data_IF_929728228149
#
_entry.id   IF_929728228149
#
_cell.length_a   1.000
_cell.length_b   1.000
_cell.length_c   1.000
_cell.angle_alpha   90.00
_cell.angle_beta   90.00
_cell.angle_gamma   90.00
#
_symmetry.space_group_name_H-M   'P 1'
#
loop_
_entity.id
_entity.type
_entity.pdbx_description
1 polymer ?
#
# COMPACT_ATOMS: atom_id res chain seq x y z
N UNK A 1 -35.71 -35.11 67.69
CA UNK A 1 -36.56 -35.00 66.59
C UNK A 1 -36.12 -35.54 65.52
N UNK A 2 -36.40 -37.09 65.14
CA UNK A 2 -37.25 -37.66 64.32
C UNK A 2 -37.00 -37.91 63.17
N UNK A 3 -36.88 -38.56 62.25
CA UNK A 3 -36.92 -40.20 62.22
C UNK A 3 -36.55 -40.23 60.45
N UNK A 4 -35.59 -40.98 60.61
CA UNK A 4 -36.04 -43.00 60.79
C UNK A 4 -36.29 -43.56 59.97
N UNK A 5 -35.35 -44.73 59.33
CA UNK A 5 -35.29 -45.67 58.13
C UNK A 5 -36.54 -46.57 57.81
N UNK A 6 -36.55 -47.08 56.75
CA UNK A 6 -37.43 -48.32 56.19
C UNK A 6 -37.18 -48.40 54.66
N UNK A 7 -36.55 -50.15 54.38
CA UNK A 7 -36.86 -51.03 54.48
C UNK A 7 -37.80 -51.30 54.06
N UNK A 8 -38.55 -52.49 53.37
CA UNK A 8 -37.95 -53.72 52.16
C UNK A 8 -38.98 -53.85 51.22
N UNK A 9 -38.15 -54.49 49.87
CA UNK A 9 -38.43 -55.68 49.97
C UNK A 9 -38.15 -56.46 48.59
N UNK A 10 -37.77 -58.03 48.45
CA UNK A 10 -37.84 -58.59 47.30
C UNK A 10 -38.84 -59.83 46.77
N UNK A 11 -39.24 -60.71 46.05
CA UNK A 11 -38.28 -61.42 44.98
C UNK A 11 -38.96 -61.48 43.66
N UNK A 12 -38.97 -61.88 42.44
CA UNK A 12 -38.70 -63.70 42.13
C UNK A 12 -38.91 -63.66 40.47
N UNK A 13 -38.17 -64.66 40.57
CA UNK A 13 -38.12 -65.71 39.54
C UNK A 13 -37.74 -65.50 37.76
N UNK A 14 -36.79 -66.31 37.28
CA UNK A 14 -36.04 -66.13 35.79
C UNK A 14 -36.92 -67.00 34.78
N UNK A 15 -36.91 -68.00 33.89
CA UNK A 15 -35.23 -68.12 33.24
C UNK A 15 -34.71 -68.00 32.07
N UNK A 16 -33.66 -68.64 31.48
CA UNK A 16 -33.15 -69.27 30.65
C UNK A 16 -32.12 -68.70 28.99
N UNK A 17 -31.34 -69.35 28.65
CA UNK A 17 -31.07 -69.51 27.33
C UNK A 17 -30.42 -68.32 26.47
N UNK A 18 -29.62 -68.59 26.06
CA UNK A 18 -27.88 -69.64 25.60
C UNK A 18 -27.16 -68.65 24.45
N UNK A 19 -26.04 -69.05 24.23
CA UNK A 19 -24.76 -69.15 23.22
C UNK A 19 -25.04 -68.22 21.91
N UNK A 20 -24.19 -67.18 21.86
CA UNK A 20 -22.65 -67.19 20.79
C UNK A 20 -21.99 -66.43 20.92
N UNK A 21 -21.43 -67.15 20.89
CA UNK A 21 -19.56 -66.74 19.98
C UNK A 21 -19.66 -65.61 19.54
N UNK A 22 -18.55 -64.59 19.23
CA UNK A 22 -17.61 -65.07 17.91
C UNK A 22 -18.20 -63.03 17.83
N UNK A 23 -17.45 -61.94 17.64
CA UNK A 23 -15.94 -61.45 16.60
C UNK A 23 -15.90 -59.71 17.05
N UNK A 24 -15.06 -59.83 18.16
CA UNK A 24 -14.51 -58.52 17.58
C UNK A 24 -13.63 -58.15 16.96
N UNK A 25 -13.81 -57.23 15.81
CA UNK A 25 -13.27 -56.47 15.11
C UNK A 25 -13.60 -55.03 14.40
N UNK A 26 -13.22 -54.14 14.56
CA UNK A 26 -13.37 -52.95 13.57
C UNK A 26 -13.95 -51.93 13.76
N UNK A 27 -14.02 -51.43 14.54
CA UNK A 27 -14.56 -49.51 14.18
C UNK A 27 -14.13 -48.66 15.35
N UNK A 28 -13.12 -48.15 14.56
CA UNK A 28 -12.37 -46.77 14.89
C UNK A 28 -11.41 -45.86 13.68
N UNK A 29 -11.85 -46.23 12.56
CA UNK A 29 -11.53 -45.87 10.96
C UNK A 29 -12.40 -44.88 10.41
N UNK A 30 -13.87 -43.86 11.12
CA UNK A 30 -14.78 -43.38 10.50
C UNK A 30 -14.75 -41.92 10.48
N UNK A 31 -14.33 -41.25 11.61
CA UNK A 31 -14.44 -39.89 11.84
C UNK A 31 -13.52 -38.52 11.69
N UNK A 32 -12.45 -38.80 11.15
CA UNK A 32 -11.65 -38.56 11.22
C UNK A 32 -11.48 -37.78 9.41
N UNK A 33 -11.75 -38.84 8.58
CA UNK A 33 -11.72 -38.23 6.95
C UNK A 33 -12.91 -37.21 6.84
N UNK A 34 -14.19 -36.88 7.51
CA UNK A 34 -14.79 -36.22 6.78
C UNK A 34 -14.68 -34.65 6.93
N UNK A 35 -13.96 -34.04 8.54
CA UNK A 35 -13.38 -33.32 8.58
C UNK A 35 -12.67 -32.46 7.90
N UNK A 36 -11.69 -33.40 7.66
CA UNK A 36 -10.37 -32.79 6.64
C UNK A 36 -10.97 -32.49 5.13
N UNK A 37 -11.86 -33.28 4.79
CA UNK A 37 -12.36 -32.84 3.20
C UNK A 37 -13.44 -31.58 3.13
N UNK A 38 -14.00 -31.70 3.97
CA UNK A 38 -15.12 -30.51 4.26
C UNK A 38 -13.92 -28.94 4.32
N UNK A 39 -12.73 -29.10 5.03
CA UNK A 39 -12.16 -27.92 5.40
C UNK A 39 -11.40 -27.60 4.17
N UNK A 40 -10.42 -28.75 3.50
CA UNK A 40 -9.86 -28.54 2.54
C UNK A 40 -10.76 -27.99 1.17
N UNK A 41 -11.99 -28.70 1.18
CA UNK A 41 -13.16 -27.42 -0.23
C UNK A 41 -13.08 -26.29 0.11
N UNK A 42 -13.80 -25.83 1.47
CA UNK A 42 -13.77 -24.52 1.75
C UNK A 42 -12.88 -23.82 2.00
N UNK A 43 -11.11 -24.24 1.57
CA UNK A 43 -9.99 -23.11 2.11
C UNK A 43 -9.91 -23.31 0.54
N UNK A 44 -9.99 -24.17 -0.43
CA UNK A 44 -10.12 -23.87 -1.86
C UNK A 44 -11.34 -22.78 -2.49
N UNK A 45 -12.18 -22.75 -2.26
CA UNK A 45 -13.08 -22.21 -2.75
C UNK A 45 -12.89 -20.62 -2.55
N UNK A 46 -12.33 -20.18 -1.20
CA UNK A 46 -12.02 -19.20 -0.83
C UNK A 46 -10.96 -18.37 -1.59
N UNK A 47 -9.66 -19.51 -2.24
CA UNK A 47 -8.51 -18.87 -3.00
C UNK A 47 -8.99 -19.00 -4.34
N UNK A 48 -10.12 -19.40 -4.98
CA UNK A 48 -10.66 -19.73 -5.84
C UNK A 48 -11.40 -17.65 -6.18
N UNK A 49 -11.97 -17.22 -5.39
CA UNK A 49 -12.77 -16.50 -4.91
C UNK A 49 -11.18 -14.81 -4.72
N UNK A 50 -10.99 -15.11 -4.08
CA UNK A 50 -9.10 -14.61 -4.30
C UNK A 50 -8.66 -13.91 -5.44
N UNK A 51 -8.64 -15.18 -6.02
CA UNK A 51 -7.98 -15.18 -7.35
C UNK A 51 -8.76 -14.53 -8.23
N UNK A 52 -9.56 -14.65 -8.05
CA UNK A 52 -10.92 -13.96 -9.42
C UNK A 52 -10.84 -12.43 -9.30
N UNK A 53 -10.87 -12.49 -7.89
CA UNK A 53 -11.27 -10.48 -7.56
C UNK A 53 -9.56 -10.26 -7.77
N UNK A 54 -8.74 -10.96 -7.93
CA UNK A 54 -7.60 -10.29 -7.90
C UNK A 54 -7.17 -10.19 -9.58
N UNK A 55 -7.59 -10.83 -10.46
CA UNK A 55 -7.30 -10.73 -11.65
C UNK A 55 -8.50 -9.79 -12.60
N UNK A 56 -10.14 -9.74 -11.90
CA UNK A 56 -10.85 -8.62 -12.44
C UNK A 56 -9.96 -7.20 -11.67
N UNK A 57 -9.06 -7.14 -10.69
CA UNK A 57 -8.94 -5.68 -10.44
C UNK A 57 -7.47 -5.54 -10.15
N UNK A 58 -6.47 -5.71 -10.82
CA UNK A 58 -4.78 -6.41 -10.90
C UNK A 58 -4.09 -5.51 -10.04
N UNK A 59 -4.43 -4.18 -11.38
CA UNK A 59 -3.95 -3.36 -10.70
C UNK A 59 -3.98 -2.68 -9.33
N UNK A 60 -5.12 -2.49 -9.31
CA UNK A 60 -5.78 -2.15 -7.91
C UNK A 60 -5.37 -2.71 -6.84
N UNK A 61 -5.12 -4.27 -7.10
CA UNK A 61 -4.31 -5.00 -5.91
C UNK A 61 -3.22 -4.86 -5.69
N UNK A 62 -2.19 -4.64 -6.61
CA UNK A 62 -1.26 -5.00 -6.78
C UNK A 62 -0.80 -3.19 -6.09
N UNK A 63 -0.99 -1.96 -6.21
CA UNK A 63 -1.16 -1.03 -5.70
C UNK A 63 -1.30 -0.84 -4.22
N UNK A 64 -2.74 -1.81 -4.08
CA UNK A 64 -3.16 -1.82 -2.59
C UNK A 64 -2.37 -2.80 -1.94
N UNK A 65 -1.41 -3.62 -2.16
CA UNK A 65 -0.72 -4.48 -1.38
C UNK A 65 0.60 -3.90 -1.67
N UNK A 66 1.19 -2.74 -2.44
CA UNK A 66 1.81 -2.16 -2.00
C UNK A 66 2.32 -1.07 -1.66
N UNK A 67 1.14 -0.68 -0.89
CA UNK A 67 0.41 0.36 -0.12
C UNK A 67 0.68 0.05 1.35
N UNK A 68 0.37 -1.52 1.73
CA UNK A 68 0.12 -2.27 2.26
C UNK A 68 1.74 -2.89 3.36
N UNK A 69 2.41 -2.97 2.36
CA UNK A 69 3.95 -3.95 2.43
C UNK A 69 4.65 -2.45 2.93
N UNK A 70 4.16 -1.12 2.45
CA UNK A 70 4.75 -0.23 2.78
C UNK A 70 4.76 0.26 4.40
N UNK A 71 3.38 0.16 4.72
CA UNK A 71 3.11 0.52 5.95
C UNK A 71 3.41 -0.70 7.08
N UNK A 72 3.63 -2.11 6.41
CA UNK A 72 4.34 -2.92 7.38
C UNK A 72 6.01 -3.06 7.58
N UNK A 73 6.95 -2.64 6.80
CA UNK A 73 8.31 -2.57 6.58
C UNK A 73 8.68 -1.28 7.60
N UNK A 74 7.76 -0.40 7.60
CA UNK A 74 8.42 1.00 8.15
C UNK A 74 8.44 0.76 9.84
N UNK A 75 9.45 1.40 10.42
CA UNK A 75 9.83 1.50 11.63
C UNK A 75 8.73 2.09 12.36
N UNK A 76 7.65 2.51 12.12
CA UNK A 76 6.47 3.40 12.82
C UNK A 76 5.27 2.48 12.44
N UNK A 77 5.24 0.93 12.22
CA UNK A 77 4.64 0.15 11.90
C UNK A 77 3.77 0.00 12.93
N UNK A 78 3.10 0.77 13.64
CA UNK A 78 2.61 0.94 15.20
C UNK A 78 0.79 1.88 14.68
N UNK A 79 1.97 2.67 14.10
CA UNK A 79 1.16 4.30 13.69
C UNK A 79 0.40 4.20 11.93
N UNK A 80 1.27 3.63 11.22
CA UNK A 80 0.97 3.30 9.57
C UNK A 80 0.03 1.93 9.50
N UNK A 81 0.17 0.96 10.09
CA UNK A 81 -0.85 -0.22 9.50
C UNK A 81 -1.74 -0.02 10.91
N UNK A 82 -2.80 0.58 9.81
CA UNK A 82 -4.20 0.73 10.99
C UNK A 82 -5.00 0.54 9.72
N UNK A 83 -6.32 -0.23 9.54
CA UNK A 83 -6.37 -1.36 10.70
C UNK A 83 -5.02 -2.67 10.64
N UNK A 84 -4.92 -3.20 11.89
CA UNK A 84 -4.23 -4.59 11.81
C UNK A 84 -5.25 -5.83 11.32
N UNK A 85 -4.61 -6.54 10.71
CA UNK A 85 -4.70 -7.74 9.96
C UNK A 85 -5.37 -8.49 10.97
N UNK A 86 -6.26 -8.80 11.51
CA UNK A 86 -6.80 -9.31 12.83
C UNK A 86 -6.39 -11.43 13.18
N UNK A 87 -5.82 -11.66 11.84
CA UNK A 87 -5.32 -13.19 11.34
C UNK A 87 -3.86 -13.26 11.93
N UNK A 88 -3.39 -11.93 12.66
CA UNK A 88 -2.20 -11.63 12.88
C UNK A 88 -1.74 -11.58 14.31
N UNK A 89 -3.37 -11.23 15.00
CA UNK A 89 -3.25 -11.23 16.55
C UNK A 89 -3.78 -12.22 17.64
N UNK A 90 -2.35 -12.35 18.63
CA UNK A 90 -2.80 -13.88 19.11
C UNK A 90 -4.06 -13.55 20.03
N UNK A 91 -3.70 -14.55 21.00
CA UNK A 91 -4.85 -15.11 22.22
C UNK A 91 -5.20 -14.03 23.15
N UNK A 92 -3.68 -13.53 23.49
CA UNK A 92 -3.69 -12.22 24.76
C UNK A 92 -4.29 -10.52 24.06
N UNK A 93 -4.25 -11.04 22.98
CA UNK A 93 -4.70 -9.51 22.15
C UNK A 93 -3.47 -8.75 21.43
N UNK A 94 -2.39 -9.15 21.53
CA UNK A 94 -0.73 -8.86 21.18
C UNK A 94 -0.61 -9.37 19.82
N UNK A 95 -0.29 -8.46 19.31
CA UNK A 95 -0.27 -7.82 17.32
C UNK A 95 0.90 -8.93 17.03
N UNK A 96 1.36 -10.08 16.37
CA UNK A 96 2.22 -10.78 16.13
C UNK A 96 2.75 -9.67 14.90
N UNK A 97 3.56 -8.79 15.01
CA UNK A 97 4.83 -8.31 13.98
C UNK A 97 5.89 -9.10 13.03
N UNK A 98 6.54 -10.17 13.59
CA UNK A 98 7.27 -10.92 13.66
C UNK A 98 6.49 -12.49 11.78
N UNK A 99 5.52 -12.65 12.65
CA UNK A 99 4.65 -13.61 11.35
C UNK A 99 4.25 -12.86 10.82
N UNK A 100 3.73 -11.38 10.98
CA UNK A 100 2.82 -10.76 9.53
C UNK A 100 4.27 -10.64 8.89
N UNK A 101 5.60 -9.78 9.17
CA UNK A 101 6.50 -9.65 8.02
C UNK A 101 6.89 -11.32 7.25
N UNK A 102 7.10 -12.11 8.13
CA UNK A 102 7.40 -13.30 7.60
C UNK A 102 6.77 -13.90 6.17
N UNK A 103 5.21 -13.49 6.65
CA UNK A 103 3.81 -13.92 5.73
C UNK A 103 4.53 -12.68 4.44
N UNK A 104 4.80 -11.63 4.69
CA UNK A 104 4.42 -10.46 3.86
C UNK A 104 6.02 -10.92 2.71
N UNK A 105 7.02 -11.16 3.51
CA UNK A 105 7.89 -11.44 2.56
C UNK A 105 8.22 -13.02 1.56
N UNK A 106 7.31 -13.52 1.82
CA UNK A 106 6.87 -14.97 1.18
C UNK A 106 5.53 -14.70 0.41
N UNK A 107 5.31 -13.40 0.33
CA UNK A 107 4.40 -13.28 -0.69
C UNK A 107 4.66 -13.30 -2.41
N UNK A 108 4.12 -14.15 -3.05
CA UNK A 108 4.46 -13.99 -4.54
C UNK A 108 3.96 -13.04 -5.36
N UNK A 109 5.12 -12.54 -6.55
CA UNK A 109 4.25 -11.64 -7.59
C UNK A 109 2.34 -11.97 -7.57
N UNK A 110 1.90 -10.83 -7.79
CA UNK A 110 0.37 -11.39 -7.70
C UNK A 110 0.26 -12.32 -9.27
N UNK A 111 0.94 -11.90 -10.10
CA UNK A 111 0.80 -13.07 -11.45
C UNK A 111 0.88 -14.22 -11.27
N UNK A 112 2.55 -14.79 -10.48
CA UNK A 112 2.60 -16.08 -9.93
C UNK A 112 1.00 -16.44 -9.32
N UNK A 113 0.98 -15.73 -8.31
CA UNK A 113 -0.09 -16.55 -7.17
C UNK A 113 -1.51 -16.64 -7.57
N UNK A 114 -1.58 -16.16 -9.16
CA UNK A 114 -2.62 -16.57 -9.85
C UNK A 114 -2.48 -17.94 -10.35
N UNK A 115 -1.65 -18.40 -10.44
CA UNK A 115 -1.01 -19.23 -11.33
C UNK A 115 -1.15 -20.11 -10.55
N UNK A 116 -0.72 -20.32 -9.22
CA UNK A 116 -0.14 -21.36 -8.12
C UNK A 116 -0.94 -22.26 -8.18
N UNK A 117 -0.94 -23.27 -7.92
CA UNK A 117 -2.03 -24.44 -7.01
C UNK A 117 -2.34 -23.95 -5.62
N UNK A 118 -3.84 -24.18 -5.42
CA UNK A 118 -4.32 -24.00 -4.09
C UNK A 118 -3.76 -24.08 -2.76
N UNK A 119 -3.35 -25.62 -3.29
CA UNK A 119 -2.54 -26.44 -2.37
C UNK A 119 -0.45 -26.09 -1.86
N UNK A 120 -0.49 -25.09 -2.61
CA UNK A 120 0.81 -24.53 -2.60
C UNK A 120 1.15 -23.39 -1.61
N UNK A 121 -0.39 -22.49 -1.67
CA UNK A 121 -0.94 -21.09 -1.35
C UNK A 121 -0.39 -21.13 0.39
N UNK A 122 -0.25 -20.82 1.35
CA UNK A 122 0.10 -20.83 3.05
C UNK A 122 -1.52 -20.19 3.30
N UNK A 123 -1.83 -21.23 4.30
CA UNK A 123 -3.06 -20.46 5.21
C UNK A 123 -2.50 -18.98 5.72
N UNK A 124 -1.59 -18.86 6.33
CA UNK A 124 -1.19 -17.06 6.46
C UNK A 124 -1.45 -16.25 4.81
N UNK A 125 -0.96 -16.64 4.26
CA UNK A 125 -0.76 -15.65 2.85
C UNK A 125 -2.05 -15.52 2.46
N UNK A 126 -3.04 -16.68 2.32
CA UNK A 126 -4.71 -16.52 2.13
C UNK A 126 -5.43 -15.40 2.52
N UNK A 127 -4.92 -15.93 4.12
CA UNK A 127 -5.88 -15.31 5.06
C UNK A 127 -5.52 -13.66 4.97
N UNK A 128 -3.97 -13.17 5.09
CA UNK A 128 -3.86 -11.70 4.73
C UNK A 128 -4.17 -11.42 3.56
N UNK A 129 -4.18 -12.01 2.43
CA UNK A 129 -4.86 -11.35 0.87
C UNK A 129 -6.25 -11.37 1.68
N UNK A 130 -6.76 -12.17 1.41
CA UNK A 130 -8.50 -12.17 1.94
C UNK A 130 -8.85 -11.32 2.66
N UNK A 131 -8.25 -10.89 4.13
CA UNK A 131 -8.32 -9.92 4.94
C UNK A 131 -7.98 -8.20 3.99
N UNK A 132 -7.17 -8.68 3.40
CA UNK A 132 -6.54 -7.31 2.45
C UNK A 132 -7.52 -6.27 2.03
N UNK A 133 -8.13 -7.38 0.56
CA UNK A 133 -8.75 -7.04 -0.49
C UNK A 133 -10.27 -7.36 -0.13
N UNK A 134 -10.79 -7.73 0.79
CA UNK A 134 -12.54 -8.38 1.17
C UNK A 134 -13.00 -7.81 2.52
N UNK A 135 -12.04 -7.83 3.91
CA UNK A 135 -12.37 -7.78 5.11
C UNK A 135 -11.91 -6.17 5.44
N UNK A 136 -10.48 -5.75 4.63
CA UNK A 136 -10.06 -4.41 5.37
C UNK A 136 -10.91 -3.57 5.62
N UNK A 137 -12.14 -3.17 4.66
CA UNK A 137 -12.79 -2.10 4.16
C UNK A 137 -11.66 -0.44 3.63
N UNK A 138 -10.62 -1.04 2.91
CA UNK A 138 -10.24 -0.49 2.15
C UNK A 138 -11.00 -0.07 1.19
N UNK A 139 -10.71 1.27 0.71
CA UNK A 139 -11.66 1.60 -0.50
C UNK A 139 -11.09 0.28 -1.77
N UNK A 140 -11.87 0.07 -2.89
CA UNK A 140 -11.23 -0.68 -3.71
C UNK A 140 -10.60 0.60 -4.34
N UNK A 141 -9.41 0.23 -5.66
CA UNK A 141 -8.50 1.03 -6.66
C UNK A 141 -9.15 0.53 -8.10
N UNK A 142 -9.39 1.52 -8.74
CA UNK A 142 -10.08 1.08 -10.34
C UNK A 142 -8.65 2.37 -11.11
N UNK A 143 -8.39 1.35 -11.59
CA UNK A 143 -7.00 1.75 -12.75
C UNK A 143 -8.00 3.29 -13.74
N UNK A 144 -7.20 4.12 -13.86
CA UNK A 144 -7.96 5.43 -14.10
C UNK A 144 -6.41 6.38 -15.28
N UNK A 145 -7.41 7.16 -16.10
CA UNK A 145 -6.97 7.91 -17.40
C UNK A 145 -6.51 9.16 -16.73
N UNK A 146 -5.05 9.70 -17.02
CA UNK A 146 -5.18 11.10 -16.52
C UNK A 146 -6.02 11.84 -16.90
N UNK A 147 -6.66 11.85 -18.64
CA UNK A 147 -7.45 12.51 -18.82
C UNK A 147 -8.85 12.68 -18.05
N UNK A 148 -9.39 11.65 -17.19
CA UNK A 148 -10.18 11.27 -16.72
C UNK A 148 -10.37 12.45 -15.15
N UNK A 149 -9.10 13.27 -15.31
CA UNK A 149 -9.02 13.51 -14.23
C UNK A 149 -9.94 14.62 -14.29
N UNK A 150 -10.11 15.71 -13.42
CA UNK A 150 -11.07 17.12 -12.94
C UNK A 150 -10.52 18.23 -13.64
N UNK A 151 -11.08 18.49 -14.85
CA UNK A 151 -10.78 19.76 -15.49
C UNK A 151 -10.43 20.68 -15.15
N UNK A 152 -10.32 21.24 -13.34
CA UNK A 152 -10.04 22.60 -13.16
C UNK A 152 -8.26 21.97 -12.56
N UNK A 153 -7.95 20.32 -12.17
CA UNK A 153 -6.81 19.75 -12.40
C UNK A 153 -6.03 19.76 -13.68
N UNK A 154 -6.74 18.96 -14.56
CA UNK A 154 -6.09 19.52 -15.72
C UNK A 154 -5.66 20.41 -16.69
N UNK A 155 -6.29 21.60 -16.57
CA UNK A 155 -6.05 22.61 -16.88
C UNK A 155 -4.86 23.09 -16.03
N UNK A 156 -4.95 23.33 -14.97
CA UNK A 156 -3.19 23.77 -13.95
C UNK A 156 -1.93 22.51 -14.24
N UNK A 157 -2.30 21.46 -15.11
CA UNK A 157 -1.01 20.42 -15.56
C UNK A 157 -0.05 21.15 -16.54
N UNK A 158 -0.54 22.09 -17.05
CA UNK A 158 0.27 22.37 -18.31
C UNK A 158 1.97 23.30 -17.52
N UNK A 159 1.33 23.07 -16.49
CA UNK A 159 2.75 23.14 -15.33
C UNK A 159 3.49 22.18 -14.51
N UNK A 160 2.96 20.78 -14.66
CA UNK A 160 3.35 19.19 -14.33
C UNK A 160 4.60 19.17 -14.95
N UNK A 161 5.58 19.21 -14.34
CA UNK A 161 6.99 18.59 -14.91
C UNK A 161 7.38 17.33 -14.87
N UNK A 162 6.19 16.41 -14.48
CA UNK A 162 6.25 14.59 -14.18
C UNK A 162 5.18 14.37 -14.51
N UNK A 163 4.47 14.04 -15.10
CA UNK A 163 2.89 13.27 -15.15
C UNK A 163 3.01 11.89 -14.39
N UNK A 164 2.22 11.52 -13.85
CA UNK A 164 1.98 10.38 -13.25
C UNK A 164 2.02 9.58 -13.76
N UNK A 165 2.74 8.07 -13.57
CA UNK A 165 2.73 6.79 -14.29
C UNK A 165 1.29 5.52 -14.40
N UNK A 166 0.94 6.17 -12.92
CA UNK A 166 -0.08 5.57 -13.05
C UNK A 166 -1.41 6.36 -12.25
N UNK A 167 -2.93 6.08 -12.43
CA UNK A 167 -3.85 7.14 -11.66
C UNK A 167 -4.88 5.78 -11.56
N UNK A 168 -4.85 6.11 -10.11
CA UNK A 168 -6.02 4.84 -9.44
C UNK A 168 -7.39 5.87 -9.13
N UNK A 169 -8.40 5.88 -9.10
CA UNK A 169 -9.93 5.80 -8.64
C UNK A 169 -9.82 5.51 -7.41
N UNK A 170 -10.66 6.13 -6.49
CA UNK A 170 -10.85 5.48 -5.10
C UNK A 170 -12.14 5.68 -5.01
N UNK A 171 -12.49 3.94 -5.23
CA UNK A 171 -13.82 3.70 -5.05
C UNK A 171 -14.61 3.04 -3.32
N UNK A 172 -14.95 3.94 -2.80
CA UNK A 172 -15.55 3.71 -1.61
C UNK A 172 -17.13 2.94 -1.47
N UNK A 173 -16.95 2.24 -0.28
CA UNK A 173 -18.13 1.62 -0.20
C UNK A 173 -19.60 2.82 -0.34
N UNK A 174 -20.98 2.59 -0.14
CA UNK A 174 -22.60 3.33 -0.54
C UNK A 174 -22.17 3.91 0.21
N UNK A 175 -22.36 3.28 1.48
CA UNK A 175 -22.55 3.90 3.24
C UNK A 175 -21.69 5.41 2.71
N UNK A 176 -20.28 5.45 2.79
CA UNK A 176 -19.53 6.05 3.04
C UNK A 176 -20.10 7.55 2.02
N UNK A 177 -19.94 7.02 0.52
CA UNK A 177 -20.90 7.80 -0.43
C UNK A 177 -22.11 8.53 -0.29
N UNK A 178 -22.77 8.03 0.20
CA UNK A 178 -24.16 8.85 0.39
C UNK A 178 -23.83 9.53 1.86
N UNK A 179 -22.86 9.21 3.19
CA UNK A 179 -22.73 10.17 4.30
C UNK A 179 -22.37 11.46 3.67
N UNK A 180 -20.85 11.50 2.47
CA UNK A 180 -20.08 12.63 1.72
C UNK A 180 -20.96 13.59 1.19
N UNK A 181 -22.65 12.50 0.28
CA UNK A 181 -22.98 13.10 -0.81
C UNK A 181 -24.02 14.00 0.15
N UNK A 182 -24.49 13.62 1.24
CA UNK A 182 -25.43 14.16 2.05
C UNK A 182 -24.99 15.18 2.68
N UNK A 183 -23.76 15.26 3.28
CA UNK A 183 -23.04 16.42 3.81
C UNK A 183 -22.59 17.25 3.00
N UNK A 184 -22.50 17.51 1.54
CA UNK A 184 -22.29 17.81 0.66
C UNK A 184 -23.10 18.89 0.10
N UNK A 185 -24.39 18.24 -0.22
CA UNK A 185 -25.91 19.24 -0.36
C UNK A 185 -25.50 20.21 -1.16
N UNK A 186 -26.18 20.72 -1.46
CA UNK A 186 -25.88 22.15 -2.53
C UNK A 186 -24.44 22.88 -2.78
N UNK A 187 -23.59 22.54 -1.93
CA UNK A 187 -22.00 22.88 -1.83
C UNK A 187 -21.46 22.48 -2.88
N UNK A 188 -20.56 23.34 -3.54
CA UNK A 188 -19.49 23.28 -4.43
C UNK A 188 -18.51 22.24 -4.20
N UNK A 189 -17.75 21.63 -4.65
CA UNK A 189 -16.49 20.70 -4.37
C UNK A 189 -14.90 21.12 -5.20
N UNK A 190 -14.03 21.01 -4.02
CA UNK A 190 -12.92 22.22 -5.29
C UNK A 190 -11.99 20.63 -4.58
N UNK A 191 -11.45 20.61 -5.43
CA UNK A 191 -10.00 19.78 -5.50
C UNK A 191 -8.86 19.89 -5.06
N UNK A 192 -7.93 19.46 -4.24
CA UNK A 192 -6.78 19.91 -4.23
C UNK A 192 -5.80 18.71 -3.91
N UNK A 193 -4.65 18.80 -3.66
CA UNK A 193 -3.62 17.66 -3.46
C UNK A 193 -2.97 17.65 -2.28
N UNK A 194 -2.90 16.14 -1.92
CA UNK A 194 -2.15 15.52 -0.89
C UNK A 194 -1.11 15.33 -0.90
N UNK A 195 0.29 15.53 -0.02
CA UNK A 195 1.49 15.07 -0.24
C UNK A 195 1.91 14.38 1.11
N UNK A 196 2.03 13.00 0.86
CA UNK A 196 2.40 12.23 2.18
C UNK A 196 3.29 11.05 2.11
N UNK A 197 4.14 10.88 3.07
CA UNK A 197 4.68 9.27 2.32
C UNK A 197 3.88 8.10 2.38
N UNK A 198 4.68 7.39 1.42
CA UNK A 198 3.45 5.89 0.97
C UNK A 198 3.73 5.20 2.03
N UNK A 199 4.02 5.14 3.04
CA UNK A 199 3.74 4.27 4.81
C UNK A 199 2.91 4.98 5.11
N UNK A 200 2.18 6.16 5.18
CA UNK A 200 0.95 6.69 5.43
C UNK A 200 -0.12 6.33 5.12
N UNK A 201 -0.50 5.73 4.03
CA UNK A 201 -1.55 5.59 3.00
C UNK A 201 -2.42 4.59 3.88
N UNK A 202 -1.87 3.65 3.48
CA UNK A 202 -2.48 2.74 4.15
C UNK A 202 -3.68 3.13 5.72
N UNK A 203 -3.44 3.60 6.53
CA UNK A 203 -4.06 4.35 7.80
C UNK A 203 -5.10 5.30 7.19
N UNK A 204 -4.56 6.32 5.98
CA UNK A 204 -5.17 7.48 5.80
C UNK A 204 -6.17 6.96 4.52
N UNK A 205 -5.91 5.66 4.00
CA UNK A 205 -7.20 4.92 3.42
C UNK A 205 -8.13 4.34 3.73
N UNK A 206 -8.08 3.97 5.10
CA UNK A 206 -9.02 3.40 5.99
C UNK A 206 -9.93 4.79 6.68
N UNK A 207 -9.17 5.55 7.14
CA UNK A 207 -9.36 5.96 8.41
C UNK A 207 -9.64 7.87 7.66
N UNK A 208 -9.58 8.33 6.55
CA UNK A 208 -9.21 9.22 5.79
C UNK A 208 -8.12 9.71 6.28
N UNK A 209 -8.02 11.41 5.80
CA UNK A 209 -7.24 12.19 6.41
C UNK A 209 -7.42 12.73 7.66
N UNK A 210 -6.33 12.85 8.86
CA UNK A 210 -6.69 13.43 10.14
C UNK A 210 -5.82 14.13 10.52
N UNK A 211 -5.76 15.40 11.31
CA UNK A 211 -5.31 16.15 12.42
C UNK A 211 -4.04 16.15 12.99
N UNK A 212 -4.53 15.07 13.71
CA UNK A 212 -3.89 14.48 15.08
C UNK A 212 -3.08 13.74 15.24
N UNK A 213 -2.12 13.36 13.92
CA UNK A 213 -1.06 12.05 13.36
C UNK A 213 -0.45 12.63 13.97
N UNK A 214 0.10 14.34 13.91
CA UNK A 214 1.14 15.47 13.51
C UNK A 214 1.32 16.09 15.46
N UNK A 215 1.50 15.48 16.44
CA UNK A 215 1.11 16.27 17.84
C UNK A 215 2.81 17.54 18.03
N UNK A 216 3.83 17.28 17.06
CA UNK A 216 4.81 17.90 17.35
C UNK A 216 5.63 18.28 16.26
N UNK A 217 4.87 19.04 15.44
CA UNK A 217 5.05 20.14 14.18
C UNK A 217 4.64 21.62 14.14
N UNK A 218 5.44 22.60 14.32
CA UNK A 218 4.74 23.81 14.46
C UNK A 218 4.08 24.07 12.78
N UNK A 219 3.14 24.09 13.35
CA UNK A 219 1.50 24.39 12.30
C UNK A 219 1.63 25.70 11.85
N UNK A 220 2.36 25.72 10.73
CA UNK A 220 2.55 27.37 9.89
C UNK A 220 1.21 28.01 10.15
N UNK A 221 0.08 27.70 9.45
CA UNK A 221 -1.31 27.93 9.59
C UNK A 221 -2.12 27.62 10.48
N UNK A 222 -1.82 27.13 11.13
CA UNK A 222 -2.90 26.89 12.22
C UNK A 222 -3.11 24.97 11.98
N UNK A 223 -4.09 24.61 13.15
CA UNK A 223 -4.31 23.24 13.16
C UNK A 223 -5.41 22.70 12.11
N UNK A 224 -5.14 21.57 11.05
CA UNK A 224 -6.05 21.23 10.23
C UNK A 224 -5.28 20.28 9.19
N UNK A 225 -5.90 19.69 8.08
CA UNK A 225 -5.35 18.79 6.76
C UNK A 225 -4.90 19.74 6.09
N UNK A 226 -3.95 19.53 5.64
CA UNK A 226 -3.04 20.88 4.69
C UNK A 226 -2.80 20.02 3.39
N UNK A 227 -3.79 20.92 2.24
CA UNK A 227 -3.90 20.98 1.20
C UNK A 227 -3.23 21.72 -0.21
N UNK A 228 -3.02 21.60 -1.16
CA UNK A 228 -2.22 22.55 -2.34
C UNK A 228 -3.06 22.34 -3.39
N UNK A 229 -3.46 23.26 -4.35
CA UNK A 229 -3.86 23.61 -5.85
C UNK A 229 -2.59 22.96 -6.30
N UNK A 230 -1.72 22.91 -6.10
CA UNK A 230 0.39 23.13 -7.04
C UNK A 230 0.41 21.03 -6.49
N UNK A 231 0.64 20.61 -7.32
CA UNK A 231 1.14 19.33 -7.05
C UNK A 231 2.87 19.25 -6.43
N UNK A 232 3.64 20.45 -7.30
CA UNK A 232 5.02 20.41 -6.71
C UNK A 232 5.15 20.70 -5.45
N UNK A 233 4.70 21.43 -4.75
CA UNK A 233 4.70 21.52 -3.49
C UNK A 233 3.89 20.22 -2.45
N UNK A 234 3.00 19.45 -2.93
CA UNK A 234 2.87 18.14 -2.67
C UNK A 234 4.47 16.95 -2.51
N UNK A 235 4.45 17.04 -3.74
CA UNK A 235 6.21 16.64 -3.71
C UNK A 235 7.00 16.45 -3.10
N UNK A 236 6.82 17.63 -2.28
CA UNK A 236 8.23 17.53 -1.46
C UNK A 236 8.06 16.71 -0.25
N UNK A 237 6.34 16.39 0.34
CA UNK A 237 5.81 15.60 1.34
C UNK A 237 5.50 14.22 0.78
N UNK A 238 6.09 14.26 -0.51
CA UNK A 238 5.65 13.04 -0.92
C UNK A 238 6.72 12.18 -1.53
N UNK A 239 7.79 11.99 -0.84
CA UNK A 239 9.16 11.14 -1.32
C UNK A 239 9.02 9.72 -1.52
N UNK A 240 9.78 8.86 -2.30
CA UNK A 240 9.65 7.78 -2.88
C UNK A 240 9.83 6.74 -1.92
N UNK A 241 8.97 6.25 -1.23
CA UNK A 241 9.51 5.15 -0.24
C UNK A 241 9.86 3.68 -1.07
N UNK A 242 9.88 2.87 -0.45
CA UNK A 242 10.26 1.44 -0.56
C UNK A 242 8.44 0.69 -0.44
N UNK A 243 8.14 0.04 -1.21
CA UNK A 243 6.85 -0.61 -0.96
C UNK A 243 6.71 -1.99 -1.51
N UNK A 244 6.65 -2.95 -2.37
CA UNK A 244 6.98 -4.28 -2.44
C UNK A 244 7.79 -4.64 -3.84
N UNK A 245 8.67 -5.40 -3.56
CA UNK A 245 9.75 -5.49 -4.45
C UNK A 245 8.99 -6.64 -5.16
N UNK A 246 7.70 -7.24 -5.16
CA UNK A 246 7.48 -8.18 -6.25
C UNK A 246 6.19 -7.52 -6.90
N UNK A 247 6.18 -6.36 -6.69
CA UNK A 247 4.75 -5.73 -7.64
C UNK A 247 5.62 -5.18 -8.80
N UNK A 248 4.30 -5.73 -10.06
CA UNK A 248 4.15 -4.78 -11.29
C UNK A 248 4.30 -3.72 -11.24
N UNK A 249 3.60 -2.82 -10.87
CA UNK A 249 3.81 -1.32 -11.09
C UNK A 249 5.47 -0.75 -10.34
N UNK A 250 6.28 -1.02 -9.89
CA UNK A 250 7.42 -1.03 -8.99
C UNK A 250 8.07 -1.31 -7.96
N UNK A 251 8.78 -1.57 -7.28
CA UNK A 251 9.46 -1.49 -6.46
C UNK A 251 9.38 -0.13 -5.13
N UNK A 252 9.44 1.22 -5.89
CA UNK A 252 9.49 2.16 -4.89
C UNK A 252 8.57 3.48 -5.60
N UNK A 253 7.77 3.55 -4.73
CA UNK A 253 6.47 4.83 -4.96
C UNK A 253 6.75 5.65 -4.35
N UNK A 254 6.42 6.59 -5.06
CA UNK A 254 5.97 8.32 -4.52
C UNK A 254 4.47 8.30 -4.89
N UNK A 255 3.39 8.76 -4.09
CA UNK A 255 1.89 8.91 -4.19
C UNK A 255 1.47 10.32 -3.42
N UNK A 256 0.63 10.77 -4.23
CA UNK A 256 0.08 12.21 -4.30
C UNK A 256 -1.37 11.71 -4.21
N UNK A 257 -2.37 11.80 -3.41
CA UNK A 257 -3.81 12.07 -3.17
C UNK A 257 -4.59 12.88 -3.84
N UNK A 258 -5.37 13.29 -4.81
CA UNK A 258 -6.05 14.19 -5.27
C UNK A 258 -7.93 14.31 -4.29
N UNK A 259 -8.01 15.04 -3.64
CA UNK A 259 -8.84 15.15 -3.24
C UNK A 259 -10.23 16.07 -3.24
N UNK A 260 -11.30 15.29 -3.14
CA UNK A 260 -12.20 16.09 -2.86
C UNK A 260 -12.91 16.79 -1.58
N UNK A 261 -13.20 17.92 -1.73
CA UNK A 261 -13.19 19.33 -0.82
C UNK A 261 -14.27 19.93 -0.88
N UNK A 262 -15.16 19.32 0.61
CA UNK A 262 -16.82 20.48 0.02
C UNK A 262 -16.46 21.70 0.41
N UNK A 263 -17.05 22.55 -0.18
CA UNK A 263 -16.28 24.00 0.23
C UNK A 263 -17.27 24.40 1.17
N UNK A 264 -17.08 25.12 2.75
CA UNK A 264 -17.41 25.08 3.70
C UNK A 264 -16.74 26.14 3.98
N UNK A 265 -17.33 27.94 4.36
CA UNK A 265 -16.74 29.00 4.82
C UNK A 265 -15.86 29.05 6.31
N UNK A 266 -16.50 28.05 6.83
CA UNK A 266 -16.06 28.29 8.23
C UNK A 266 -14.78 27.05 8.26
N UNK A 267 -15.26 25.78 8.09
CA UNK A 267 -14.14 24.62 7.85
C UNK A 267 -12.64 24.70 7.12
N UNK A 268 -13.39 25.15 5.62
CA UNK A 268 -12.12 25.54 4.90
C UNK A 268 -11.52 26.55 4.54
N UNK A 269 -10.04 26.67 4.75
CA UNK A 269 -9.34 28.00 5.22
C UNK A 269 -8.58 28.01 3.96
N UNK A 270 -8.53 29.40 3.19
CA UNK A 270 -7.92 29.59 1.78
C UNK A 270 -8.23 31.14 1.56
N UNK A 271 -6.67 31.47 1.01
CA UNK A 271 -6.73 32.93 0.62
C UNK A 271 -8.21 33.25 -0.46
N UNK A 272 -9.02 33.67 -0.43
CA UNK A 272 -10.37 34.36 -1.31
C UNK A 272 -9.96 36.22 -1.45
N UNK A 273 -10.59 36.13 -2.68
CA UNK A 273 -10.47 37.71 -2.52
C UNK A 273 -11.90 38.26 -1.95
N UNK A 274 -12.42 37.55 -1.96
CA UNK A 274 -14.27 37.71 -1.73
C UNK A 274 -14.35 38.37 -0.14
N UNK A 275 -13.36 36.76 0.44
CA UNK A 275 -14.12 36.60 2.03
C UNK A 275 -12.59 36.69 2.30
N UNK A 276 -11.89 37.68 3.15
CA UNK A 276 -10.38 37.66 3.48
C UNK A 276 -10.35 36.71 5.03
N UNK A 277 -11.50 36.58 5.74
CA UNK A 277 -11.43 36.06 6.91
C UNK A 277 -11.20 34.23 6.59
N UNK A 278 -11.42 33.62 5.53
CA UNK A 278 -11.15 32.47 5.24
C UNK A 278 -9.77 32.70 5.25
N UNK A 279 -8.31 33.02 4.90
CA UNK A 279 -7.52 33.68 5.12
C UNK A 279 -6.97 33.17 6.01
N UNK A 280 -7.47 33.62 7.27
CA UNK A 280 -6.87 33.21 8.55
C UNK A 280 -7.62 31.55 8.96
N UNK A 281 -6.94 31.37 9.89
CA UNK A 281 -7.14 29.92 10.84
C UNK A 281 -6.67 30.38 12.38
N UNK A 282 -7.34 29.74 13.36
CA UNK A 282 -7.05 29.50 14.98
C UNK A 282 -6.06 29.14 15.03
N UNK A 283 -5.17 29.93 15.57
CA UNK A 283 -3.50 29.58 15.97
C UNK A 283 -2.68 29.32 14.72
N UNK A 284 -2.94 30.94 14.00
CA UNK A 284 -1.96 30.79 12.71
C UNK A 284 -1.01 31.88 12.77
N UNK A 285 0.26 31.72 12.35
CA UNK A 285 1.20 32.70 12.31
C UNK A 285 1.20 33.58 11.34
N UNK A 286 0.48 33.69 10.22
CA UNK A 286 -0.04 34.44 9.37
C UNK A 286 -0.93 34.02 8.33
N UNK A 287 -1.53 34.43 7.27
CA UNK A 287 -2.47 34.73 6.63
C UNK A 287 -2.04 32.99 5.33
N UNK A 288 -3.35 32.33 5.22
CA UNK A 288 -2.88 31.24 4.53
C UNK A 288 -2.53 31.68 2.86
N UNK A 289 -1.30 31.02 2.59
CA UNK A 289 -1.13 31.70 0.38
C UNK A 289 -2.03 31.10 -0.23
N UNK A 290 -2.33 31.60 -1.43
CA UNK A 290 -3.19 30.99 -2.55
C UNK A 290 -3.22 29.64 -3.16
N UNK A 291 -1.88 29.49 -3.01
CA UNK A 291 -1.71 27.81 -3.19
C UNK A 291 -2.14 26.88 -2.23
N UNK A 292 -2.48 27.18 -0.78
CA UNK A 292 -2.89 26.06 0.19
C UNK A 292 -4.42 26.16 1.12
N UNK A 293 -4.74 25.06 1.42
CA UNK A 293 -5.90 24.89 2.07
C UNK A 293 -5.73 24.17 3.12
N UNK A 294 -6.75 24.90 4.18
CA UNK A 294 -6.38 23.88 5.69
C UNK A 294 -7.76 23.89 5.81
N UNK A 295 -7.81 22.01 5.85
CA UNK A 295 -9.05 22.33 6.22
C UNK A 295 -9.87 21.35 7.67
N UNK A 296 -10.57 21.88 8.55
CA UNK A 296 -10.38 21.77 9.94
C UNK A 296 -11.40 20.87 10.60
N UNK A 297 -12.42 20.12 9.25
CA UNK A 297 -12.97 18.56 9.55
C UNK A 297 -12.80 17.73 8.55
N UNK A 298 -12.04 16.88 9.09
CA UNK A 298 -11.55 15.67 8.11
C UNK A 298 -13.10 15.11 7.04
N UNK A 299 -14.02 15.20 7.93
CA UNK A 299 -15.15 14.88 7.01
C UNK A 299 -15.60 15.24 5.90
N UNK A 300 -15.38 16.72 5.75
CA UNK A 300 -15.55 17.43 4.53
C UNK A 300 -14.19 16.83 3.61
N UNK A 301 -13.22 16.04 3.50
CA UNK A 301 -12.27 15.61 2.93
C UNK A 301 -12.37 14.16 2.78
N UNK A 302 -12.30 14.04 1.29
CA UNK A 302 -12.28 12.51 0.77
C UNK A 302 -11.23 12.19 -0.22
N UNK A 303 -10.75 11.25 -0.35
CA UNK A 303 -9.28 11.26 -1.54
C UNK A 303 -10.12 10.43 -2.82
N UNK A 304 -10.41 11.08 -3.76
CA UNK A 304 -10.83 10.94 -4.86
C UNK A 304 -10.17 10.05 -6.04
N UNK A 305 -8.70 10.18 -6.11
CA UNK A 305 -7.64 9.80 -7.00
C UNK A 305 -6.24 9.52 -6.32
N UNK A 306 -5.56 8.55 -6.59
CA UNK A 306 -3.88 8.31 -6.28
C UNK A 306 -3.14 8.44 -7.52
N UNK A 307 -2.43 9.47 -7.14
CA UNK A 307 -1.14 9.80 -8.49
C UNK A 307 -0.10 8.92 -8.05
N UNK A 308 0.08 7.81 -8.74
CA UNK A 308 1.62 7.10 -8.27
C UNK A 308 2.27 7.15 -9.06
N UNK A 309 3.82 7.38 -8.99
CA UNK A 309 4.73 7.94 -9.60
C UNK A 309 5.97 6.68 -9.21
N UNK A 310 6.66 5.83 -10.26
CA UNK A 310 7.36 4.79 -10.25
C UNK A 310 8.68 5.33 -10.16
N UNK A 311 9.85 4.92 -9.02
CA UNK A 311 10.98 5.12 -9.31
C UNK A 311 11.75 4.70 -10.35
N UNK A 312 12.12 5.94 -11.34
CA UNK A 312 13.57 5.36 -11.70
C UNK A 312 15.05 5.48 -11.85
N UNK A 313 15.66 4.80 -11.61
CA UNK A 313 16.72 4.73 -11.25
C UNK A 313 17.11 5.98 -12.48
N UNK A 314 17.44 6.75 -12.10
CA UNK A 314 18.30 7.71 -13.41
C UNK A 314 19.95 6.73 -13.43
N UNK A 315 20.08 5.95 -14.02
CA UNK A 315 21.86 5.78 -14.15
C UNK A 315 22.33 6.96 -14.83
N UNK A 316 23.01 7.53 -13.57
CA UNK A 316 23.96 8.79 -13.74
C UNK A 316 24.79 8.50 -14.02
N UNK A 317 25.08 7.43 -14.99
CA UNK A 317 26.49 7.57 -16.15
C UNK A 317 25.37 7.46 -17.37
N UNK A 318 23.97 7.22 -17.94
CA UNK A 318 23.48 7.19 -18.89
C UNK A 318 23.24 8.93 -19.09
N UNK A 319 22.84 9.03 -18.02
CA UNK A 319 22.59 10.68 -17.62
C UNK A 319 23.77 12.07 -18.33
N UNK A 320 25.13 11.09 -17.53
CA UNK A 320 26.29 11.79 -17.60
C UNK A 320 26.70 11.83 -19.26
N UNK A 321 26.72 10.23 -19.67
CA UNK A 321 27.65 10.38 -21.12
C UNK A 321 26.46 11.00 -22.14
N UNK A 322 25.09 11.21 -22.07
CA UNK A 322 24.11 11.83 -23.07
C UNK A 322 24.54 13.56 -22.72
N UNK A 323 24.60 13.94 -21.52
CA UNK A 323 25.07 15.30 -21.17
C UNK A 323 26.18 15.68 -21.92
N UNK A 324 27.54 14.71 -21.38
CA UNK A 324 28.83 15.00 -21.80
C UNK A 324 29.54 14.53 -23.05
N UNK A 325 28.49 13.67 -23.69
CA UNK A 325 29.30 12.63 -25.20
C UNK A 325 30.08 13.73 -25.95
N UNK A 326 30.12 15.10 -25.84
CA UNK A 326 30.75 15.50 -27.14
C UNK A 326 31.98 16.01 -26.11
N UNK A 327 32.13 16.13 -24.97
CA UNK A 327 33.41 16.38 -24.32
C UNK A 327 33.98 14.95 -23.94
N UNK A 328 33.07 13.57 -23.88
CA UNK A 328 33.98 12.53 -24.18
C UNK A 328 34.36 11.56 -24.98
N UNK A 329 33.80 12.82 -26.10
CA UNK A 329 34.95 12.70 -27.96
C UNK A 329 35.62 13.59 -28.21
N UNK A 330 35.90 14.39 -27.50
CA UNK A 330 36.66 15.45 -27.56
C UNK A 330 37.81 14.84 -27.00
N UNK A 331 38.27 14.35 -25.58
CA UNK A 331 38.71 13.92 -24.99
C UNK A 331 39.32 12.64 -25.27
N UNK A 332 38.57 11.51 -26.23
CA UNK A 332 38.93 10.34 -26.42
C UNK A 332 39.69 10.45 -27.99
N UNK A 333 39.32 12.02 -28.83
CA UNK A 333 39.75 12.44 -29.81
C UNK A 333 41.51 12.49 -29.70
N UNK A 334 41.38 13.59 -28.34
CA UNK A 334 43.17 13.91 -27.90
C UNK A 334 43.83 13.09 -27.24
N UNK A 335 42.92 12.30 -26.69
CA UNK A 335 44.10 10.51 -26.40
C UNK A 335 44.32 10.07 -27.52
N UNK A 336 43.52 9.98 -28.61
CA UNK A 336 44.07 9.11 -29.67
C UNK A 336 45.42 10.23 -30.66
N UNK A 337 45.21 11.25 -30.75
CA UNK A 337 46.12 11.97 -30.71
C UNK A 337 47.48 11.81 -30.33
N UNK A 338 47.31 11.92 -29.16
CA UNK A 338 48.64 11.88 -27.93
C UNK A 338 49.21 10.36 -28.16
N UNK A 339 48.33 9.44 -28.31
CA UNK A 339 48.90 7.99 -28.96
C UNK A 339 49.17 7.56 -29.93
N UNK A 340 49.11 8.25 -31.46
CA UNK A 340 49.55 8.42 -32.55
C UNK A 340 50.85 9.13 -32.22
N UNK A 341 51.42 9.88 -31.57
CA UNK A 341 52.16 10.84 -31.12
C UNK A 341 53.42 9.87 -30.70
N UNK A 342 52.68 9.01 -29.52
CA UNK A 342 53.71 8.21 -28.65
C UNK A 342 54.05 6.84 -29.81
N UNK A 343 53.32 6.88 -30.48
CA UNK A 343 54.00 5.76 -31.66
C UNK A 343 54.58 6.07 -32.25
N UNK A 344 54.52 6.89 -32.94
CA UNK A 344 55.44 7.70 -33.94
C UNK A 344 56.48 8.52 -33.59
N UNK A 345 56.80 8.81 -31.94
CA UNK A 345 57.69 9.39 -31.33
C UNK A 345 58.88 8.77 -31.34
N UNK A 346 60.51 9.29 -31.67
CA UNK A 346 61.38 8.52 -31.24
C UNK A 346 61.82 7.86 -30.36
N UNK A 347 61.07 7.99 -29.25
CA UNK A 347 60.81 7.25 -27.88
C UNK A 347 60.22 5.84 -27.80
N UNK A 348 58.96 5.63 -28.80
CA UNK A 348 58.83 4.48 -29.12
C UNK A 348 59.49 3.40 -29.25
N UNK A 349 60.50 3.34 -30.71
CA UNK A 349 61.48 2.05 -30.72
C UNK A 349 62.49 1.91 -29.17
N UNK A 350 62.48 2.92 -28.59
CA UNK A 350 63.19 2.72 -27.15
C UNK A 350 62.47 2.20 -26.10
N UNK A 351 60.84 2.15 -26.07
CA UNK A 351 60.31 1.25 -25.36
C UNK A 351 59.75 0.24 -25.59
N UNK A 352 59.55 0.24 -26.80
CA UNK A 352 59.58 -1.49 -27.52
C UNK A 352 60.98 -2.52 -27.09
N UNK A 353 62.31 -1.52 -27.40
CA UNK A 353 63.57 -2.46 -27.27
C UNK A 353 63.77 -2.52 -25.47
N UNK A 354 63.04 -1.60 -24.84
CA UNK A 354 63.04 -2.01 -23.47
C UNK A 354 62.10 -3.05 -23.03
N UNK A 355 61.10 -3.28 -23.78
CA UNK A 355 60.73 -4.91 -23.18
C UNK A 355 60.87 -5.58 -24.15
N UNK A 356 61.42 -5.12 -24.99
CA UNK A 356 61.76 -6.78 -25.54
C UNK A 356 63.15 -7.17 -25.11
N UNK A 357 63.85 -6.30 -24.50
CA UNK A 357 65.19 -6.93 -23.59
C UNK A 357 64.77 -7.21 -21.76
N UNK A 358 63.74 -7.41 -21.75
CA UNK A 358 62.81 -7.66 -20.41
C UNK A 358 62.22 -9.43 -21.00
N UNK A 359 62.48 -9.96 -21.88
CA UNK A 359 61.74 -10.75 -22.27
C UNK A 359 62.58 -11.79 -22.62
N UNK A 360 63.88 -11.73 -23.14
CA UNK A 360 65.35 -12.41 -22.91
C UNK A 360 65.94 -12.28 -20.99
#
# INVERSE_FOLDING_TARGET
MMDSNAKASLPTIGPENSNHQASSQSCTLGMRKSKSSLEENDDDEDVKKLKSFISKNFAGCDLTLCIFMAAAKTFKIDQCLRPFPQCFVDDNNEKDFVRLKKTCDKIPPLKDFLTLPSKNISKDIRNLLSYLFMESGIPVFSDCSVENLPLSVVNKQASISALPQYVFEVNYNSKFEEAFKKRKGSREIIYAFHGSSVHNFYSILKFGLQQHFRQSKEVLFGNGIYLSNEISVCTNYSPFGETWENSSLGQKHSIIALCEIINNEEEVKCKDEKNKKRALNQDSYGAIPDKYFVVTNSELVKIKYLLAYRYRASTVVASFTKKNCLWIVIVLYLAILVLIRLVNGPSWPKFIRYLCSFIE
#
